data_IF_850946030422
#
_entry.id   IF_850946030422
#
_cell.length_a   1.000
_cell.length_b   1.000
_cell.length_c   1.000
_cell.angle_alpha   90.00
_cell.angle_beta   90.00
_cell.angle_gamma   90.00
#
_symmetry.space_group_name_H-M   'P 1'
#
loop_
_entity.id
_entity.type
_entity.pdbx_description
1 polymer ?
#
# COMPACT_ATOMS: atom_id res chain seq x y z
N UNK A 1 -55.81 -42.84 16.96
CA UNK A 1 -56.13 -41.24 17.51
C UNK A 1 -54.41 -40.49 17.83
N UNK A 2 -53.49 -39.54 17.44
CA UNK A 2 -53.94 -38.10 16.83
C UNK A 2 -53.13 -37.89 15.28
N UNK A 3 -53.69 -37.66 14.55
CA UNK A 3 -52.89 -37.18 12.85
C UNK A 3 -52.36 -35.83 13.10
N UNK A 4 -51.09 -35.13 12.91
CA UNK A 4 -51.05 -33.64 13.15
C UNK A 4 -49.75 -33.97 11.30
N UNK A 5 -50.45 -33.77 10.22
CA UNK A 5 -50.10 -32.46 9.34
C UNK A 5 -48.93 -31.86 9.07
N UNK A 6 -48.70 -32.12 8.04
CA UNK A 6 -46.73 -31.95 7.49
C UNK A 6 -47.40 -29.93 7.30
N UNK A 7 -46.18 -29.83 7.27
CA UNK A 7 -46.06 -28.01 6.60
C UNK A 7 -44.82 -28.47 5.85
N UNK A 8 -44.87 -28.69 4.22
CA UNK A 8 -44.02 -28.06 3.32
C UNK A 8 -44.10 -26.93 2.82
N UNK A 9 -42.69 -26.67 3.39
CA UNK A 9 -42.16 -25.34 3.08
C UNK A 9 -41.66 -25.62 1.50
N UNK A 10 -42.04 -25.08 0.64
CA UNK A 10 -41.50 -24.66 -1.14
C UNK A 10 -40.02 -24.12 -0.69
N UNK A 11 -38.48 -24.37 -1.26
CA UNK A 11 -37.54 -24.26 -2.30
C UNK A 11 -37.74 -22.75 -2.27
N UNK A 12 -36.59 -22.04 -2.11
CA UNK A 12 -36.42 -20.59 -2.15
C UNK A 12 -34.55 -21.10 -2.72
N UNK A 13 -34.21 -21.48 -4.17
CA UNK A 13 -33.40 -20.93 -4.36
C UNK A 13 -32.91 -20.53 -5.17
N UNK A 14 -32.46 -18.94 -4.33
CA UNK A 14 -31.70 -18.04 -4.95
C UNK A 14 -30.45 -18.18 -5.45
N UNK A 15 -31.00 -18.07 -7.01
CA UNK A 15 -29.30 -18.55 -7.47
C UNK A 15 -29.40 -17.21 -8.13
N UNK A 16 -28.26 -15.97 -7.50
CA UNK A 16 -28.38 -14.99 -8.02
C UNK A 16 -26.91 -15.18 -9.31
N UNK A 17 -26.87 -15.80 -10.27
CA UNK A 17 -26.39 -15.44 -11.25
C UNK A 17 -25.68 -14.04 -11.48
N UNK A 18 -24.37 -13.59 -10.64
CA UNK A 18 -23.34 -12.41 -10.66
C UNK A 18 -22.84 -12.83 -12.21
N UNK A 19 -23.25 -12.57 -13.04
CA UNK A 19 -22.28 -12.19 -14.28
C UNK A 19 -22.06 -10.98 -13.99
N UNK A 20 -21.36 -10.33 -13.09
CA UNK A 20 -20.84 -9.19 -12.95
C UNK A 20 -19.52 -9.65 -13.94
N UNK A 21 -19.50 -8.16 -14.89
CA UNK A 21 -18.33 -7.68 -15.05
C UNK A 21 -17.21 -7.74 -13.90
N UNK A 22 -15.53 -8.50 -14.11
CA UNK A 22 -14.93 -8.33 -13.04
C UNK A 22 -13.91 -6.69 -12.91
N UNK A 23 -14.70 -6.25 -12.94
CA UNK A 23 -13.84 -4.77 -12.26
C UNK A 23 -13.18 -5.17 -11.39
N UNK A 24 -11.82 -5.01 -11.65
CA UNK A 24 -10.29 -5.62 -10.70
C UNK A 24 -10.99 -4.95 -9.48
N UNK A 25 -11.13 -6.02 -8.73
CA UNK A 25 -11.14 -5.96 -7.01
C UNK A 25 -10.06 -4.74 -6.83
N UNK A 26 -10.20 -3.83 -6.20
CA UNK A 26 -9.23 -2.52 -5.77
C UNK A 26 -8.48 -3.40 -4.89
N UNK A 27 -6.79 -3.29 -4.81
CA UNK A 27 -6.17 -3.78 -3.88
C UNK A 27 -6.71 -3.54 -2.29
N UNK A 28 -6.71 -4.27 -1.77
CA UNK A 28 -7.45 -3.95 -0.30
C UNK A 28 -5.91 -3.71 0.85
N UNK A 29 -5.79 -3.34 1.91
CA UNK A 29 -5.02 -2.76 2.47
C UNK A 29 -4.43 -4.43 2.92
N UNK A 30 -4.12 -4.97 2.93
CA UNK A 30 -3.76 -6.97 3.34
C UNK A 30 -3.09 -7.29 2.48
N UNK A 31 -3.32 -7.10 1.10
CA UNK A 31 -2.19 -6.71 -0.52
C UNK A 31 -1.20 -6.45 -0.28
N UNK A 32 -0.64 -5.45 0.62
CA UNK A 32 0.17 -4.47 0.79
C UNK A 32 1.37 -4.42 1.85
N UNK A 33 0.92 -5.87 2.88
CA UNK A 33 1.56 -6.31 3.79
C UNK A 33 2.56 -7.14 3.54
N UNK A 34 3.90 -6.64 4.14
CA UNK A 34 4.96 -7.26 3.47
C UNK A 34 5.99 -6.32 3.77
N UNK A 35 7.55 -6.86 3.33
CA UNK A 35 9.07 -5.80 2.80
C UNK A 35 8.51 -5.57 1.38
N UNK A 36 8.85 -4.34 1.30
CA UNK A 36 9.25 -4.06 -0.08
C UNK A 36 10.68 -3.54 -0.20
N UNK A 37 11.31 -3.68 -1.44
CA UNK A 37 12.86 -2.91 -0.70
C UNK A 37 12.95 -2.88 -2.40
N UNK A 38 14.10 -2.03 -2.57
CA UNK A 38 14.62 -0.79 -3.89
C UNK A 38 15.02 -1.83 -4.71
N UNK A 39 14.35 -1.70 -5.77
CA UNK A 39 14.77 -2.84 -6.84
C UNK A 39 16.48 -2.56 -7.31
N UNK A 40 16.91 -3.88 -7.53
CA UNK A 40 18.28 -3.81 -7.27
C UNK A 40 18.82 -3.53 -6.45
N UNK A 41 18.34 -3.60 -5.71
CA UNK A 41 19.44 -3.24 -4.18
C UNK A 41 19.48 -4.68 -3.29
N UNK A 42 20.22 -4.60 -2.85
CA UNK A 42 20.77 -5.76 -1.98
C UNK A 42 21.67 -5.42 -0.95
N UNK A 43 21.66 -6.08 0.28
CA UNK A 43 22.46 -5.84 1.46
C UNK A 43 21.38 -5.78 2.50
N UNK A 44 22.32 -5.31 4.03
CA UNK A 44 21.81 -4.66 5.25
C UNK A 44 21.05 -3.38 5.47
N UNK A 45 21.60 -2.25 4.18
CA UNK A 45 21.52 -1.18 3.67
C UNK A 45 20.29 -0.92 2.68
N UNK A 46 19.95 -1.87 2.69
CA UNK A 46 18.88 -2.09 1.17
C UNK A 46 17.51 -0.78 1.55
N UNK A 47 17.17 0.03 0.81
CA UNK A 47 15.96 1.16 1.13
C UNK A 47 15.10 0.28 1.11
N UNK A 48 14.11 -0.18 2.36
CA UNK A 48 12.92 -0.85 2.19
C UNK A 48 11.89 -0.13 3.34
N UNK A 49 10.72 -0.29 2.41
CA UNK A 49 9.13 -0.40 3.13
C UNK A 49 9.00 -1.27 3.76
N UNK A 50 8.86 -1.91 5.30
CA UNK A 50 7.88 -2.92 5.81
C UNK A 50 6.80 -2.53 6.38
N UNK A 51 5.67 -2.89 5.87
CA UNK A 51 3.90 -2.44 6.01
C UNK A 51 3.56 -3.60 6.71
N UNK A 52 2.60 -3.18 7.44
CA UNK A 52 2.45 -4.40 8.62
C UNK A 52 0.65 -4.40 8.56
N UNK A 53 0.45 -5.69 9.20
CA UNK A 53 -1.40 -5.89 8.92
C UNK A 53 -2.25 -4.65 9.62
N UNK A 54 -1.58 -4.24 10.83
CA UNK A 54 -2.24 -2.99 11.84
C UNK A 54 -2.06 -1.93 11.00
N UNK A 55 -1.86 -1.78 9.83
CA UNK A 55 -1.69 0.07 8.88
C UNK A 55 -0.88 0.82 9.31
N UNK A 56 0.96 0.12 10.19
CA UNK A 56 1.64 1.03 10.12
C UNK A 56 3.05 0.52 9.39
N UNK A 57 3.68 1.08 9.25
CA UNK A 57 4.76 1.27 8.32
C UNK A 57 6.07 1.44 8.98
N UNK A 58 7.41 1.03 8.54
CA UNK A 58 8.52 1.36 8.70
C UNK A 58 9.14 1.43 7.26
N UNK A 59 10.27 3.12 7.38
CA UNK A 59 10.38 3.33 6.10
C UNK A 59 12.09 2.72 6.92
N UNK A 60 13.46 2.32 5.85
CA UNK A 60 15.00 2.57 6.05
C UNK A 60 15.53 2.92 5.31
N UNK A 61 16.57 3.44 5.21
CA UNK A 61 17.37 3.74 4.34
C UNK A 61 16.52 4.47 2.87
N UNK A 62 15.49 5.11 3.29
CA UNK A 62 14.67 5.63 2.19
C UNK A 62 15.83 6.69 1.26
N UNK A 63 15.99 6.89 0.16
CA UNK A 63 16.06 8.60 -0.51
C UNK A 63 15.33 9.64 -0.18
N UNK A 64 16.51 10.87 0.77
CA UNK A 64 15.52 11.82 0.97
C UNK A 64 14.68 12.58 0.23
N UNK A 65 14.67 12.52 -1.06
CA UNK A 65 13.97 13.45 -2.08
C UNK A 65 12.36 12.36 -2.50
N UNK A 66 12.95 10.90 -1.72
CA UNK A 66 11.39 10.44 -1.84
C UNK A 66 10.78 10.48 -0.39
N UNK A 67 11.72 10.40 0.83
CA UNK A 67 11.19 10.29 2.44
C UNK A 67 10.51 12.13 2.71
N UNK A 68 11.32 13.06 1.92
CA UNK A 68 10.86 14.35 2.66
C UNK A 68 10.06 14.95 1.36
N UNK A 69 9.09 15.47 2.10
CA UNK A 69 7.93 16.50 1.79
C UNK A 69 8.04 17.67 1.15
N UNK A 70 8.10 17.82 -0.03
CA UNK A 70 8.30 19.04 -1.37
C UNK A 70 7.66 20.41 -0.53
N UNK A 71 8.55 21.38 0.07
CA UNK A 71 7.02 22.75 0.39
C UNK A 71 7.64 22.33 1.75
N UNK A 72 7.60 21.72 2.57
CA UNK A 72 7.17 21.83 4.34
C UNK A 72 7.86 20.64 4.76
N UNK A 73 9.40 21.07 5.22
CA UNK A 73 10.24 20.45 5.77
C UNK A 73 10.15 20.19 7.39
N UNK A 74 9.19 20.76 7.80
CA UNK A 74 8.82 20.95 9.57
C UNK A 74 7.41 20.02 9.55
N UNK A 75 6.95 19.29 8.87
CA UNK A 75 6.16 18.00 8.41
C UNK A 75 6.81 16.89 7.96
N UNK A 76 8.27 17.12 7.17
CA UNK A 76 8.22 15.72 7.14
C UNK A 76 8.91 14.88 7.97
N UNK A 77 9.34 13.73 7.94
CA UNK A 77 9.90 12.60 8.31
C UNK A 77 11.35 13.53 9.42
N UNK A 78 11.89 12.93 10.00
CA UNK A 78 13.24 13.43 11.04
C UNK A 78 14.35 13.27 10.15
N UNK A 79 15.34 13.93 9.93
CA UNK A 79 16.36 13.99 8.65
C UNK A 79 16.04 14.82 8.09
N UNK A 80 14.75 14.90 7.35
CA UNK A 80 14.74 16.43 6.23
C UNK A 80 14.66 17.77 6.48
N UNK A 81 14.98 17.70 7.93
CA UNK A 81 15.49 19.46 7.90
C UNK A 81 16.65 19.88 7.58
N UNK A 82 17.36 18.89 8.31
CA UNK A 82 18.78 19.78 8.60
C UNK A 82 19.80 18.95 7.11
N UNK A 83 18.92 18.21 5.93
CA UNK A 83 19.84 17.89 4.96
C UNK A 83 20.31 16.71 4.68
N UNK A 84 20.07 15.70 5.97
CA UNK A 84 20.60 14.35 6.49
C UNK A 84 19.60 12.88 5.60
N UNK A 85 20.27 12.20 5.55
CA UNK A 85 20.06 11.05 5.10
C UNK A 85 19.01 10.56 6.31
N UNK A 86 17.47 10.46 6.22
CA UNK A 86 16.58 9.78 6.79
C UNK A 86 16.78 8.41 6.94
N UNK A 87 17.42 8.04 7.63
CA UNK A 87 18.32 6.78 8.60
C UNK A 87 17.01 5.32 8.79
N UNK A 88 16.14 6.55 9.03
CA UNK A 88 14.82 5.28 9.35
C UNK A 88 13.41 6.28 10.13
N UNK A 89 12.12 5.90 10.02
CA UNK A 89 11.08 6.63 10.12
C UNK A 89 9.99 5.56 10.20
N UNK A 90 8.90 5.34 10.99
CA UNK A 90 7.76 4.84 10.94
C UNK A 90 6.25 6.05 10.88
N UNK A 91 5.51 5.09 10.64
CA UNK A 91 3.97 5.77 10.15
C UNK A 91 2.92 5.18 10.54
N UNK A 92 1.74 5.25 9.45
CA UNK A 92 0.26 5.26 9.26
C UNK A 92 0.75 4.76 7.46
N UNK A 93 -0.07 4.05 7.31
CA UNK A 93 0.02 3.53 5.81
C UNK A 93 -1.70 3.33 5.90
N UNK A 94 -2.24 3.54 4.23
CA UNK A 94 -3.58 2.64 4.06
C UNK A 94 -3.40 2.70 2.40
N UNK A 95 -4.23 1.78 1.68
CA UNK A 95 -4.85 1.20 0.86
C UNK A 95 -4.93 2.56 -0.04
N UNK A 96 -4.87 3.24 -0.97
CA UNK A 96 -5.38 4.29 -2.06
C UNK A 96 -6.79 3.51 -2.48
N UNK A 97 -7.63 4.74 -2.15
CA UNK A 97 -9.18 4.20 -3.04
C UNK A 97 -9.39 5.00 -4.15
N UNK A 98 -9.55 4.79 -5.12
CA UNK A 98 -10.33 5.41 -6.32
C UNK A 98 -9.42 4.94 -7.65
N UNK A 99 -9.29 5.68 -8.68
CA UNK A 99 -8.71 5.21 -10.27
C UNK A 99 -7.05 5.26 -9.98
N UNK A 100 -6.71 5.43 -8.83
CA UNK A 100 -4.97 5.11 -8.76
C UNK A 100 -4.73 4.44 -7.42
N UNK A 101 -4.73 2.96 -8.14
CA UNK A 101 -4.15 2.11 -6.77
C UNK A 101 -2.57 2.29 -6.51
N UNK A 102 -2.71 1.60 -4.92
CA UNK A 102 -1.06 1.77 -4.04
C UNK A 102 -1.72 2.19 -2.96
N UNK A 103 -0.58 2.83 -2.45
CA UNK A 103 -0.60 2.69 -0.58
C UNK A 103 -0.27 4.13 0.10
N UNK A 104 -0.64 4.27 0.46
CA UNK A 104 -0.55 5.90 1.09
C UNK A 104 0.55 5.79 2.18
N UNK A 105 1.64 6.79 2.28
CA UNK A 105 2.33 6.48 4.00
C UNK A 105 2.30 7.65 4.12
N UNK A 106 1.66 7.83 5.51
CA UNK A 106 1.67 9.17 6.69
C UNK A 106 2.88 9.30 7.69
N UNK A 107 3.59 10.52 7.67
CA UNK A 107 4.27 10.26 8.89
C UNK A 107 3.53 11.69 9.87
N UNK A 108 3.08 11.37 11.18
CA UNK A 108 2.87 12.58 12.00
C UNK A 108 1.35 13.16 11.17
N UNK A 109 0.66 12.05 11.04
CA UNK A 109 -0.65 12.37 9.96
C UNK A 109 -0.92 13.57 9.20
N UNK A 110 0.86 13.40 8.54
CA UNK A 110 0.66 14.25 7.08
C UNK A 110 0.96 13.22 6.29
N UNK A 111 0.47 13.34 4.95
CA UNK A 111 0.95 12.44 3.79
C UNK A 111 2.22 12.78 3.13
N UNK A 112 2.75 11.32 3.07
CA UNK A 112 4.52 11.78 2.74
C UNK A 112 4.08 11.19 1.31
N UNK A 113 3.87 10.47 1.06
CA UNK A 113 4.26 9.84 -0.52
C UNK A 113 3.25 8.41 -0.61
N UNK A 114 3.06 8.41 -2.38
CA UNK A 114 2.03 6.96 -2.07
C UNK A 114 3.05 6.41 -3.24
N UNK A 115 3.20 5.19 -3.04
CA UNK A 115 3.68 4.10 -3.81
C UNK A 115 2.28 3.52 -4.44
N UNK A 116 2.48 3.95 -6.45
CA UNK A 116 1.70 3.24 -6.93
C UNK A 116 1.50 1.60 -7.17
N UNK A 117 0.62 1.00 -7.51
CA UNK A 117 0.76 -0.46 -7.85
C UNK A 117 0.93 -0.60 -9.04
N UNK A 118 2.31 -1.22 -9.36
CA UNK A 118 2.70 -1.88 -10.39
C UNK A 118 2.85 -3.16 -10.32
N UNK A 119 2.83 -3.84 -11.65
CA UNK A 119 2.91 -4.70 -11.72
C UNK A 119 4.12 -5.84 -10.85
N UNK A 120 4.25 -6.64 -9.53
CA UNK A 120 5.41 -6.57 -8.72
C UNK A 120 5.40 -5.78 -7.99
N UNK A 121 4.97 -4.44 -7.98
CA UNK A 121 6.02 -3.56 -7.67
C UNK A 121 5.12 -2.31 -6.75
N UNK A 122 5.58 -1.40 -6.08
CA UNK A 122 5.54 -0.34 -5.54
C UNK A 122 6.27 0.98 -6.41
N UNK A 123 5.44 1.79 -7.36
CA UNK A 123 6.57 2.59 -8.14
C UNK A 123 6.12 3.84 -7.53
N UNK A 124 7.20 4.71 -7.09
CA UNK A 124 6.83 6.34 -6.59
C UNK A 124 7.78 7.18 -7.73
N UNK A 125 7.27 8.52 -7.93
CA UNK A 125 7.24 9.25 -8.22
C UNK A 125 7.85 10.86 -7.29
N UNK A 126 8.85 11.26 -7.71
CA UNK A 126 9.53 12.44 -6.40
C UNK A 126 8.48 14.02 -6.93
N UNK A 127 8.80 14.16 -8.43
CA UNK A 127 8.07 15.07 -9.36
C UNK A 127 6.70 14.50 -9.09
N UNK A 128 6.73 15.03 -10.90
CA UNK A 128 5.18 14.68 -11.85
C UNK A 128 4.79 13.27 -11.90
N UNK A 129 4.06 12.70 -11.93
CA UNK A 129 3.11 11.80 -12.94
C UNK A 129 3.49 11.40 -14.12
N UNK A 130 3.69 12.89 -14.32
CA UNK A 130 3.47 12.81 -16.01
C UNK A 130 5.01 12.24 -16.54
N UNK A 131 5.99 11.98 -15.81
CA UNK A 131 7.23 11.48 -16.35
C UNK A 131 6.94 9.98 -16.90
N UNK A 132 7.65 9.54 -17.83
CA UNK A 132 7.36 7.89 -18.54
C UNK A 132 8.08 6.66 -17.16
N UNK A 133 8.47 7.05 -16.48
CA UNK A 133 8.94 6.37 -15.57
C UNK A 133 9.17 6.79 -14.33
N UNK A 134 8.90 5.61 -13.23
CA UNK A 134 9.05 6.16 -11.74
C UNK A 134 10.52 6.71 -11.36
N UNK A 135 10.64 7.04 -10.46
CA UNK A 135 12.19 7.85 -9.83
C UNK A 135 12.45 6.27 -9.05
N UNK A 136 11.62 5.81 -8.37
CA UNK A 136 11.92 4.76 -7.94
C UNK A 136 10.75 3.45 -7.72
N UNK A 137 11.31 2.11 -7.75
CA UNK A 137 10.63 1.23 -8.10
C UNK A 137 10.74 -0.13 -6.75
N UNK A 138 9.90 -0.44 -5.78
CA UNK A 138 9.93 -1.57 -5.05
C UNK A 138 9.45 -2.71 -5.10
N UNK A 139 9.81 -3.41 -5.13
CA UNK A 139 9.39 -4.89 -5.15
C UNK A 139 9.36 -5.48 -3.83
N UNK A 140 8.29 -6.02 -3.81
CA UNK A 140 8.26 -7.31 -2.83
C UNK A 140 8.91 -8.47 -2.78
N UNK A 141 9.53 -8.98 -1.33
CA UNK A 141 10.33 -9.58 -1.01
C UNK A 141 9.62 -11.27 -0.73
N UNK A 142 9.99 -12.34 -1.22
CA UNK A 142 9.16 -13.11 -1.25
C UNK A 142 8.73 -13.32 0.24
N UNK A 143 7.58 -13.87 0.81
CA UNK A 143 7.39 -14.46 2.36
C UNK A 143 8.18 -15.43 2.47
N UNK A 144 8.79 -15.52 3.67
CA UNK A 144 9.35 -17.27 4.58
C UNK A 144 8.12 -17.63 4.73
#
# INVERSE_FOLDING_TARGET
MLTWTGVATAVGVLTLLVTGCAVGAQPEQQDYVGTWVLDGASGDGAPAFVVSADRTYTARDIPTDLACRTGNAATSPPGCADGGDPTSFSGRCEAADGDSPGIRFSFDGHFVRQGYASDGGLDFYVGSLDVPRPDYRFVRLPSD
#
